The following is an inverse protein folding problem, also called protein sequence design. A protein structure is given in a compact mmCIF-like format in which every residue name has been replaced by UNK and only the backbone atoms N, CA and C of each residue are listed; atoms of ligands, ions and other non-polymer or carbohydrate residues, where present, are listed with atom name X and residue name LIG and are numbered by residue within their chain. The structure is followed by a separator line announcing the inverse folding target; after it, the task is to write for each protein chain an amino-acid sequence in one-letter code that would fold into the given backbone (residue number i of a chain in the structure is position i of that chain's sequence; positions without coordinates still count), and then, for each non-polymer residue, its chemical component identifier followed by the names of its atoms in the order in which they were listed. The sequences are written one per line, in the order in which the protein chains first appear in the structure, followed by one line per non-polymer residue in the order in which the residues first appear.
data_IF_667016607409
#
_entry.id   IF_667016607409
#
_cell.length_a   1.000
_cell.length_b   1.000
_cell.length_c   1.000
_cell.angle_alpha   90.00
_cell.angle_beta   90.00
_cell.angle_gamma   90.00
#
_symmetry.space_group_name_H-M   'P 1'
#
loop_
_entity.id
_entity.type
_entity.pdbx_description
1 polymer ?
#
# COMPACT_ATOMS: atom_id res chain seq x y z
N UNK A 1 49.39 23.96 -1.53
CA UNK A 1 49.35 23.02 -2.57
C UNK A 1 48.94 21.67 -2.29
N UNK A 2 50.49 21.00 -1.11
CA UNK A 2 50.23 19.65 -0.35
C UNK A 2 48.53 19.36 0.24
N UNK A 3 47.65 20.57 0.80
CA UNK A 3 46.84 20.64 1.30
C UNK A 3 45.59 19.90 0.33
N UNK A 4 45.19 21.05 -0.81
CA UNK A 4 44.39 20.69 -1.74
C UNK A 4 44.99 19.48 -2.67
N UNK A 5 45.65 18.64 -2.54
CA UNK A 5 46.02 17.13 -3.52
C UNK A 5 45.52 15.92 -2.24
N UNK A 6 45.69 16.39 -0.91
CA UNK A 6 44.74 15.47 -0.27
C UNK A 6 43.35 15.71 0.08
N UNK A 7 42.70 16.46 -0.05
CA UNK A 7 41.52 17.13 0.35
C UNK A 7 40.91 16.03 -1.61
N UNK A 8 41.56 16.50 -2.53
CA UNK A 8 40.90 15.82 -4.03
C UNK A 8 41.22 14.49 -3.95
N UNK A 9 42.17 13.94 -3.34
CA UNK A 9 42.47 12.03 -3.36
C UNK A 9 41.14 11.65 -2.38
N UNK A 10 40.99 12.09 -1.26
CA UNK A 10 39.66 12.37 -0.58
C UNK A 10 38.64 12.37 -0.88
N UNK A 11 38.37 12.94 -1.68
CA UNK A 11 36.92 13.72 -2.76
C UNK A 11 36.84 12.43 -3.84
N UNK A 12 38.10 12.12 -4.69
CA UNK A 12 37.92 10.81 -5.36
C UNK A 12 37.77 9.41 -4.51
N UNK A 13 38.47 9.04 -3.78
CA UNK A 13 37.82 8.38 -2.79
C UNK A 13 36.40 7.97 -2.53
N UNK A 14 35.73 9.02 -1.87
CA UNK A 14 34.13 9.66 -1.99
C UNK A 14 33.61 9.17 -2.47
N UNK A 15 33.82 9.71 -3.67
CA UNK A 15 33.16 9.98 -5.27
C UNK A 15 32.73 7.93 -5.88
N UNK A 16 34.10 6.89 -5.40
CA UNK A 16 34.56 5.75 -5.97
C UNK A 16 33.37 4.80 -4.94
N UNK A 17 33.38 5.00 -3.54
CA UNK A 17 31.93 4.24 -2.57
C UNK A 17 30.71 5.05 -3.02
N UNK A 18 30.66 6.28 -3.56
CA UNK A 18 29.37 6.34 -3.57
C UNK A 18 29.07 4.94 -5.02
N UNK A 19 29.97 5.30 -5.88
CA UNK A 19 29.60 4.61 -7.31
C UNK A 19 29.05 3.13 -6.75
N UNK A 20 29.98 2.38 -6.01
CA UNK A 20 30.12 1.07 -5.47
C UNK A 20 28.58 0.63 -5.16
N UNK A 21 27.90 1.91 -4.12
CA UNK A 21 26.69 1.90 -3.91
C UNK A 21 25.64 1.51 -4.78
N UNK A 22 25.71 2.94 -5.56
CA UNK A 22 24.86 3.09 -6.69
C UNK A 22 24.39 1.25 -7.62
N UNK A 23 25.96 0.99 -7.66
CA UNK A 23 25.65 0.17 -8.24
C UNK A 23 24.73 -1.53 -7.73
N UNK A 24 25.69 -1.60 -6.67
CA UNK A 24 24.77 -2.14 -5.53
C UNK A 24 23.65 -2.09 -5.72
N UNK A 25 22.83 -0.56 -5.20
CA UNK A 25 21.54 -0.04 -5.31
C UNK A 25 20.66 -0.79 -6.82
N UNK A 26 21.43 -0.55 -8.21
CA UNK A 26 20.85 -1.38 -8.98
C UNK A 26 21.10 -2.35 -9.40
N UNK A 27 21.59 -3.30 -8.98
CA UNK A 27 21.69 -4.75 -8.37
C UNK A 27 20.14 -5.21 -7.79
N UNK A 28 20.27 -4.64 -6.67
CA UNK A 28 18.73 -4.90 -6.09
C UNK A 28 17.27 -4.42 -6.03
N UNK A 29 17.44 -3.22 -7.24
CA UNK A 29 16.18 -3.05 -8.11
C UNK A 29 16.02 -4.22 -8.86
N UNK A 30 17.11 -4.62 -10.07
CA UNK A 30 17.07 -5.16 -10.86
C UNK A 30 16.24 -6.61 -10.57
N UNK A 31 16.80 -7.16 -9.60
CA UNK A 31 16.29 -8.55 -8.94
C UNK A 31 14.98 -7.99 -8.67
N UNK A 32 14.58 -6.98 -7.81
CA UNK A 32 13.15 -6.95 -7.33
C UNK A 32 11.94 -7.16 -8.71
N UNK A 33 11.30 -8.23 -8.97
CA UNK A 33 10.59 -8.79 -9.62
C UNK A 33 9.60 -7.23 -9.90
N UNK A 34 9.61 -6.58 -11.07
CA UNK A 34 9.20 -5.38 -12.10
C UNK A 34 7.68 -5.52 -11.73
N UNK A 35 7.03 -5.06 -10.62
CA UNK A 35 5.52 -5.27 -10.29
C UNK A 35 4.92 -4.50 -12.20
N UNK A 36 5.09 -4.95 -12.72
CA UNK A 36 5.03 -3.93 -14.28
C UNK A 36 3.61 -3.25 -13.49
N UNK A 37 3.93 -1.95 -13.70
CA UNK A 37 3.55 -0.60 -13.69
C UNK A 37 2.68 -0.36 -14.87
N UNK A 38 1.84 -1.35 -15.31
CA UNK A 38 1.00 -1.33 -16.26
C UNK A 38 0.05 -0.56 -15.40
N UNK A 39 -0.22 0.79 -15.91
CA UNK A 39 -0.98 2.13 -15.43
C UNK A 39 -2.38 1.61 -15.82
N UNK A 40 -2.88 0.15 -14.78
CA UNK A 40 -4.17 -0.09 -14.13
C UNK A 40 -4.73 1.02 -13.85
N UNK A 41 -5.73 1.53 -14.52
CA UNK A 41 -6.09 3.12 -14.62
C UNK A 41 -6.34 3.57 -13.50
N UNK A 42 -6.03 3.91 -12.21
CA UNK A 42 -6.52 4.48 -10.98
C UNK A 42 -7.81 4.96 -11.12
N UNK A 43 -8.26 5.29 -12.41
CA UNK A 43 -10.10 5.38 -12.57
C UNK A 43 -10.87 4.30 -12.41
N UNK A 44 -10.31 2.89 -12.40
CA UNK A 44 -11.31 2.17 -11.50
C UNK A 44 -11.55 1.95 -10.29
N UNK A 45 -11.20 2.41 -9.79
CA UNK A 45 -11.20 2.04 -7.91
C UNK A 45 -11.64 4.03 -7.99
N UNK A 46 -11.77 4.74 -9.01
CA UNK A 46 -12.79 5.96 -8.23
C UNK A 46 -14.33 6.11 -9.20
N UNK A 47 -14.55 4.65 -9.79
CA UNK A 47 -15.91 4.39 -9.55
C UNK A 47 -16.39 3.56 -8.69
N UNK A 48 -16.13 3.69 -7.84
CA UNK A 48 -16.39 2.93 -5.74
C UNK A 48 -16.73 4.11 -5.39
N UNK A 49 -17.61 4.52 -4.78
CA UNK A 49 -18.10 5.66 -4.23
C UNK A 49 -17.29 5.29 -2.37
N UNK A 50 -15.96 5.48 -2.42
CA UNK A 50 -15.87 5.08 -0.97
C UNK A 50 -15.10 6.35 -0.31
N UNK A 51 -16.21 6.34 1.17
CA UNK A 51 -16.30 4.86 1.80
C UNK A 51 -17.95 4.58 2.01
N UNK A 52 -17.80 3.29 1.41
CA UNK A 52 -19.06 2.76 1.35
C UNK A 52 -19.84 2.80 2.85
N UNK A 53 -21.37 3.51 2.37
CA UNK A 53 -21.94 3.44 4.05
C UNK A 53 -23.26 2.96 3.30
N UNK A 54 -23.57 2.31 2.73
CA UNK A 54 -24.85 1.83 2.48
C UNK A 54 -24.97 0.27 1.98
N UNK A 55 -25.58 -0.93 2.38
CA UNK A 55 -26.06 -2.44 1.92
C UNK A 55 -25.70 -2.65 0.59
N UNK A 56 -26.44 -1.62 -0.59
CA UNK A 56 -26.77 -1.93 -1.68
C UNK A 56 -25.35 -1.70 -2.92
N UNK A 57 -23.97 -0.73 -2.25
CA UNK A 57 -23.33 -0.56 -2.16
C UNK A 57 -22.14 -1.58 -1.99
N UNK A 58 -22.64 -1.89 -0.93
CA UNK A 58 -21.51 -3.03 -0.48
C UNK A 58 -22.06 -4.66 -1.23
N UNK A 59 -22.98 -4.95 -1.39
CA UNK A 59 -23.45 -5.71 -1.92
C UNK A 59 -22.83 -5.94 -3.75
N UNK A 60 -22.90 -4.51 -4.17
CA UNK A 60 -22.20 -3.88 -5.90
C UNK A 60 -20.66 -4.10 -5.76
N UNK A 61 -20.21 -3.72 -5.03
CA UNK A 61 -18.58 -3.67 -4.16
C UNK A 61 -18.41 -5.54 -4.54
N UNK A 62 -19.10 -6.36 -3.27
CA UNK A 62 -18.83 -7.57 -3.47
C UNK A 62 -18.96 -8.50 -4.85
N UNK A 63 -19.88 -7.90 -5.75
CA UNK A 63 -19.75 -8.29 -6.80
C UNK A 63 -18.86 -8.01 -7.92
N UNK A 64 -18.58 -6.38 -7.88
CA UNK A 64 -17.59 -5.92 -8.54
C UNK A 64 -16.43 -6.86 -8.16
N UNK A 65 -15.80 -7.04 -6.88
CA UNK A 65 -14.35 -8.17 -6.43
C UNK A 65 -14.55 -9.55 -6.93
N UNK A 66 -15.72 -10.17 -6.98
CA UNK A 66 -16.15 -11.22 -7.81
C UNK A 66 -16.34 -11.36 -9.13
N UNK A 67 -16.58 -10.12 -9.99
CA UNK A 67 -16.31 -10.47 -11.34
C UNK A 67 -15.59 -9.78 -12.46
N UNK A 68 -14.78 -8.85 -11.47
CA UNK A 68 -13.96 -8.42 -12.50
C UNK A 68 -12.31 -8.31 -11.62
N UNK A 69 -11.68 -9.55 -12.49
CA UNK A 69 -10.39 -9.90 -11.93
C UNK A 69 -8.95 -8.61 -11.88
N UNK A 70 -9.57 -7.55 -12.52
CA UNK A 70 -8.45 -6.12 -13.09
C UNK A 70 -8.74 -5.67 -12.03
N UNK A 71 -10.31 -4.79 -11.47
CA UNK A 71 -10.89 -4.46 -10.01
C UNK A 71 -10.01 -5.07 -8.76
N UNK A 72 -9.94 -6.56 -8.83
CA UNK A 72 -9.75 -6.65 -7.79
C UNK A 72 -8.01 -6.89 -7.20
N UNK A 73 -7.11 -6.66 -8.74
CA UNK A 73 -6.13 -6.31 -9.03
C UNK A 73 -5.61 -5.32 -8.33
N UNK A 74 -6.21 -4.33 -8.98
CA UNK A 74 -5.85 -2.74 -8.79
C UNK A 74 -6.21 -2.37 -7.08
N UNK A 75 -7.55 -3.27 -6.56
CA UNK A 75 -7.97 -2.86 -5.07
C UNK A 75 -6.23 -3.63 -4.10
N UNK A 76 -6.46 -4.93 -4.52
CA UNK A 76 -4.83 -5.45 -3.75
C UNK A 76 -3.68 -4.40 -3.56
N UNK A 77 -3.58 -4.18 -5.21
CA UNK A 77 -2.29 -3.60 -5.16
C UNK A 77 -2.36 -1.73 -4.37
N UNK A 78 -3.72 -1.44 -4.50
CA UNK A 78 -3.77 -0.02 -3.61
C UNK A 78 -3.76 -0.05 -2.04
N UNK A 79 -4.63 -1.42 -1.56
CA UNK A 79 -4.53 -1.80 -0.27
C UNK A 79 -2.83 -2.29 0.19
N UNK A 80 -2.51 -3.06 -0.31
CA UNK A 80 -0.91 -3.12 0.01
C UNK A 80 0.20 -2.42 -0.17
N UNK A 81 0.28 -1.53 -1.56
CA UNK A 81 1.40 -0.73 -1.78
C UNK A 81 1.25 0.75 -0.40
N UNK A 82 -0.41 1.05 -0.18
CA UNK A 82 -0.55 2.02 1.23
C UNK A 82 -0.31 1.63 1.88
N UNK A 83 -0.37 0.21 2.32
CA UNK A 83 -0.92 -0.01 3.91
C UNK A 83 0.12 -1.53 4.34
N UNK A 84 1.27 -1.50 3.62
CA UNK A 84 2.30 -2.28 4.18
C UNK A 84 3.41 -1.57 5.74
N UNK A 85 2.64 -0.58 5.85
CA UNK A 85 3.11 -0.34 7.19
C UNK A 85 2.66 -0.50 9.09
N UNK A 86 2.60 -2.13 8.93
CA UNK A 86 2.69 -2.73 10.71
C UNK A 86 2.31 -4.10 10.52
N UNK A 87 3.01 -4.47 12.27
CA UNK A 87 3.78 -5.19 12.07
C UNK A 87 2.66 -6.48 12.61
N UNK A 88 1.20 -5.94 12.85
CA UNK A 88 -0.06 -6.59 13.27
C UNK A 88 -1.11 -6.91 12.29
N UNK A 89 -1.36 -7.84 11.85
CA UNK A 89 -2.51 -8.23 11.28
C UNK A 89 -3.81 -7.15 11.50
N UNK A 90 -4.49 -6.96 12.78
CA UNK A 90 -5.69 -6.24 13.19
C UNK A 90 -5.54 -5.42 12.53
N UNK A 91 -4.13 -4.58 12.79
CA UNK A 91 -3.65 -2.85 12.56
C UNK A 91 -4.30 -3.15 11.30
N UNK A 92 -3.79 -3.69 10.12
CA UNK A 92 -3.76 -3.70 8.92
C UNK A 92 -5.19 -3.91 8.54
N UNK A 93 -5.94 -4.97 9.09
CA UNK A 93 -7.08 -4.85 8.86
C UNK A 93 -8.16 -3.45 9.16
N UNK A 94 -7.61 -3.35 10.36
CA UNK A 94 -8.55 -2.40 10.66
C UNK A 94 -8.74 -0.82 9.83
N UNK A 95 -7.42 -0.56 9.08
CA UNK A 95 -6.99 0.37 8.38
C UNK A 95 -7.65 0.23 7.05
N UNK A 96 -7.59 -0.70 6.51
CA UNK A 96 -8.74 -0.83 5.49
C UNK A 96 -9.87 -1.25 5.32
N UNK A 97 -10.41 -1.67 6.44
CA UNK A 97 -11.72 -1.52 7.15
C UNK A 97 -12.56 0.31 6.79
N UNK A 98 -11.47 0.79 7.86
CA UNK A 98 -11.76 2.42 7.98
C UNK A 98 -11.49 3.19 6.71
N UNK A 99 -11.06 2.83 5.80
CA UNK A 99 -11.09 3.29 4.08
C UNK A 99 -12.03 2.38 2.83
N UNK A 100 -12.38 1.64 2.89
CA UNK A 100 -13.58 0.79 2.48
C UNK A 100 -14.86 0.89 3.04
N UNK A 101 -15.45 1.49 4.14
CA UNK A 101 -17.15 1.46 4.86
C UNK A 101 -16.70 2.77 5.52
N UNK A 102 -18.47 3.20 5.91
CA UNK A 102 -17.90 4.25 7.00
C UNK A 102 -18.13 3.59 8.22
N UNK A 103 -18.09 4.44 9.69
CA UNK A 103 -18.00 3.75 10.70
C UNK A 103 -19.40 3.36 11.09
N UNK A 104 -20.35 4.14 10.79
CA UNK A 104 -22.04 3.35 10.94
C UNK A 104 -21.98 2.32 9.86
N UNK A 105 -21.44 2.22 9.21
CA UNK A 105 -21.99 0.64 8.36
C UNK A 105 -20.72 -0.45 9.03
N UNK A 106 -19.72 -0.05 9.43
CA UNK A 106 -18.70 -0.94 10.38
C UNK A 106 -19.37 -1.41 11.81
N UNK A 107 -20.03 -0.47 12.49
CA UNK A 107 -21.25 -1.11 13.69
C UNK A 107 -21.59 -2.15 13.43
N UNK A 108 -22.16 -2.33 12.60
CA UNK A 108 -23.39 -3.34 12.21
C UNK A 108 -22.12 -4.82 11.86
N UNK A 109 -20.50 -4.93 11.48
CA UNK A 109 -20.39 -6.00 11.41
C UNK A 109 -18.81 -5.93 12.47
N UNK A 110 -18.77 -7.20 12.73
CA UNK A 110 -17.24 -7.66 13.62
C UNK A 110 -16.40 -8.38 12.46
N UNK A 111 -15.08 -8.38 13.06
CA UNK A 111 -13.96 -9.07 12.08
C UNK A 111 -14.46 -10.85 12.78
N UNK A 112 -15.21 -11.23 13.73
CA UNK A 112 -15.37 -12.60 14.64
C UNK A 112 -16.77 -12.55 14.39
N UNK A 113 -17.73 -11.69 13.32
CA UNK A 113 -19.00 -12.08 13.38
C UNK A 113 -19.89 -11.87 14.48
N UNK A 114 -19.29 -11.81 15.68
CA UNK A 114 -20.71 -11.44 17.07
C UNK A 114 -20.29 -10.04 17.11
N UNK A 115 -21.84 -9.38 16.63
CA UNK A 115 -21.77 -8.23 17.20
C UNK A 115 -22.40 -8.05 18.32
N UNK A 116 -21.59 -7.87 19.23
CA UNK A 116 -21.96 -7.68 20.76
C UNK A 116 -22.54 -6.01 20.99
N UNK A 117 -23.21 -5.41 21.12
CA UNK A 117 -23.64 -3.74 21.48
C UNK A 117 -22.60 -3.59 21.75
N UNK A 118 -21.03 -3.08 22.15
CA UNK A 118 -20.41 -2.96 22.67
C UNK A 118 -19.17 -2.00 21.69
N UNK A 119 -19.46 -1.09 20.97
CA UNK A 119 -18.97 -0.03 20.68
C UNK A 119 -18.42 1.38 21.29
N UNK A 120 -18.46 1.32 22.77
CA UNK A 120 -18.10 1.26 23.78
C UNK A 120 -16.48 1.19 23.97
N UNK A 121 -15.76 2.01 23.59
CA UNK A 121 -14.10 1.85 23.81
C UNK A 121 -13.51 0.82 22.81
N UNK A 122 -12.65 1.23 21.62
CA UNK A 122 -11.40 1.23 21.03
C UNK A 122 -11.25 2.11 19.78
#
# INVERSE_FOLDING_TARGET
MAFLKIELKQIQRSQLVILERLDSIQLQLEDQPRVYNKNISINKLNECSLPIDNITDLQTFEGKIAGDSEFRTCLVKELTYRYIGGKHIKAMVRRIMAKLCTDVLLQHYSYNGFVEYLFYYI
#
